data_IF_468158898357
#
_entry.id   IF_468158898357
#
_cell.length_a   1.000
_cell.length_b   1.000
_cell.length_c   1.000
_cell.angle_alpha   90.00
_cell.angle_beta   90.00
_cell.angle_gamma   90.00
#
_symmetry.space_group_name_H-M   'P 1'
#
loop_
_entity.id
_entity.type
_entity.pdbx_description
1 polymer ?
#
# COMPACT_ATOMS: atom_id res chain seq x y z
N UNK A 1 18.29 -28.85 -20.03
CA UNK A 1 17.93 -29.67 -19.47
C UNK A 1 17.27 -29.30 -18.31
N UNK A 2 16.09 -30.39 -18.16
CA UNK A 2 15.26 -29.85 -16.34
C UNK A 2 15.47 -30.73 -15.43
N UNK A 3 16.42 -30.01 -14.46
CA UNK A 3 16.77 -30.94 -13.24
C UNK A 3 15.74 -30.00 -12.61
N UNK A 4 14.92 -31.78 -11.91
CA UNK A 4 13.82 -31.80 -10.40
C UNK A 4 15.15 -31.96 -9.62
N UNK A 5 15.06 -30.98 -8.53
CA UNK A 5 15.29 -31.27 -6.73
C UNK A 5 14.11 -31.28 -5.97
N UNK A 6 14.18 -32.48 -5.71
CA UNK A 6 12.88 -32.89 -4.36
C UNK A 6 13.22 -32.52 -3.37
N UNK A 7 12.89 -31.74 -2.36
CA UNK A 7 13.47 -31.39 -0.83
C UNK A 7 12.19 -31.68 -0.07
N UNK A 8 11.83 -32.52 0.28
CA UNK A 8 10.71 -32.83 0.77
C UNK A 8 9.31 -32.77 -0.07
N UNK A 9 8.08 -32.10 0.39
CA UNK A 9 7.43 -31.87 -0.40
C UNK A 9 6.90 -30.56 -1.09
N UNK A 10 8.46 -30.21 -1.16
CA UNK A 10 8.74 -28.42 -2.32
C UNK A 10 9.51 -29.85 -3.76
N UNK A 11 9.20 -29.22 -5.17
CA UNK A 11 9.68 -29.22 -6.36
C UNK A 11 10.49 -28.04 -7.06
N UNK A 12 11.66 -28.23 -7.14
CA UNK A 12 12.56 -26.86 -7.56
C UNK A 12 12.39 -27.01 -8.84
N UNK A 13 11.99 -26.42 -9.63
CA UNK A 13 12.18 -26.70 -11.33
C UNK A 13 13.06 -25.35 -11.70
N UNK A 14 14.43 -25.45 -12.44
CA UNK A 14 14.83 -24.76 -13.11
C UNK A 14 14.39 -24.48 -14.73
N UNK A 15 14.11 -23.70 -15.40
CA UNK A 15 13.79 -23.39 -16.65
C UNK A 15 14.06 -21.86 -17.16
N UNK A 16 15.12 -22.15 -18.33
CA UNK A 16 15.46 -20.99 -18.78
C UNK A 16 14.67 -19.51 -18.86
N UNK A 17 14.64 -18.20 -18.66
CA UNK A 17 14.16 -17.81 -18.95
C UNK A 17 13.32 -17.30 -20.48
N UNK A 18 11.91 -16.78 -20.82
CA UNK A 18 11.64 -16.91 -22.13
C UNK A 18 12.44 -15.51 -22.51
N UNK A 19 12.77 -15.60 -24.55
CA UNK A 19 13.94 -15.13 -24.81
C UNK A 19 13.71 -13.82 -25.21
N UNK A 20 12.73 -12.98 -23.97
CA UNK A 20 13.05 -11.66 -23.91
C UNK A 20 14.05 -10.60 -23.41
N UNK A 21 14.87 -11.19 -22.84
CA UNK A 21 16.32 -10.41 -22.10
C UNK A 21 17.55 -10.46 -22.80
N UNK A 22 17.71 -9.73 -23.84
CA UNK A 22 18.67 -9.38 -24.30
C UNK A 22 20.26 -9.89 -24.37
N UNK A 23 20.49 -10.84 -24.71
CA UNK A 23 21.68 -11.64 -25.40
C UNK A 23 22.70 -11.73 -24.54
N UNK A 24 22.64 -11.44 -22.78
CA UNK A 24 24.47 -12.15 -22.55
C UNK A 24 24.12 -12.60 -20.93
N UNK A 25 22.62 -12.49 -20.70
CA UNK A 25 22.87 -12.72 -19.00
C UNK A 25 21.88 -14.09 -19.43
N UNK A 26 22.50 -15.33 -18.91
CA UNK A 26 21.48 -16.60 -18.89
C UNK A 26 20.55 -16.17 -17.64
N UNK A 27 19.37 -15.92 -17.47
CA UNK A 27 18.86 -15.65 -16.31
C UNK A 27 18.22 -16.73 -16.60
N UNK A 28 18.25 -17.52 -15.25
CA UNK A 28 17.73 -18.54 -14.58
C UNK A 28 16.25 -18.52 -14.07
N UNK A 29 15.29 -18.81 -14.36
CA UNK A 29 14.31 -18.69 -13.83
C UNK A 29 13.60 -20.01 -12.66
N UNK A 30 13.82 -19.88 -11.59
CA UNK A 30 13.21 -20.72 -9.86
C UNK A 30 11.72 -20.46 -10.19
N UNK A 31 11.28 -22.01 -10.56
CA UNK A 31 9.78 -22.16 -10.42
C UNK A 31 9.86 -22.80 -9.13
N UNK A 32 9.37 -22.58 -8.21
CA UNK A 32 8.75 -23.29 -6.69
C UNK A 32 7.68 -23.50 -6.59
N UNK A 33 7.34 -24.99 -6.25
CA UNK A 33 6.01 -25.70 -6.56
C UNK A 33 5.93 -26.62 -5.59
N UNK A 34 4.96 -26.17 -4.75
CA UNK A 34 4.60 -26.99 -3.35
C UNK A 34 3.27 -28.02 -4.17
N UNK A 35 3.10 -29.40 -3.56
CA UNK A 35 2.81 -30.76 -3.85
C UNK A 35 1.43 -30.54 -3.35
N UNK A 36 1.37 -29.84 -2.04
CA UNK A 36 0.29 -30.41 -1.11
C UNK A 36 -1.20 -29.93 -1.41
N UNK A 37 -1.94 -30.80 -1.67
CA UNK A 37 -3.60 -30.61 -1.49
C UNK A 37 -3.66 -30.05 -3.13
N UNK A 38 -3.45 -30.29 -4.07
CA UNK A 38 -3.73 -30.05 -6.17
C UNK A 38 -3.80 -28.63 -6.07
N UNK A 39 -3.34 -27.57 -5.19
CA UNK A 39 -3.86 -26.51 -5.38
C UNK A 39 -2.29 -25.91 -5.21
N UNK A 40 -1.37 -25.64 -6.33
CA UNK A 40 -0.02 -25.46 -6.47
C UNK A 40 0.12 -24.02 -6.06
N UNK A 41 0.55 -22.93 -5.01
CA UNK A 41 1.24 -22.05 -4.85
C UNK A 41 1.91 -22.15 -5.71
N UNK A 42 2.97 -21.20 -6.60
CA UNK A 42 3.38 -20.78 -7.66
C UNK A 42 4.62 -19.54 -7.16
N UNK A 43 5.43 -19.72 -6.79
CA UNK A 43 6.40 -18.62 -6.61
C UNK A 43 7.20 -18.57 -7.92
N UNK A 44 7.46 -17.26 -8.58
CA UNK A 44 7.84 -16.68 -9.46
C UNK A 44 9.38 -16.29 -8.65
N UNK A 45 10.80 -16.33 -8.77
CA UNK A 45 11.70 -15.73 -7.96
C UNK A 45 12.90 -15.59 -9.01
N UNK A 46 12.49 -14.55 -10.03
CA UNK A 46 13.50 -13.45 -11.20
C UNK A 46 14.64 -13.19 -10.41
N UNK A 47 15.78 -13.83 -10.44
CA UNK A 47 16.99 -13.37 -9.56
C UNK A 47 17.92 -13.10 -11.20
N UNK A 48 18.56 -11.83 -10.97
CA UNK A 48 19.03 -11.20 -12.85
C UNK A 48 20.48 -11.96 -12.35
N UNK A 49 20.85 -12.19 -10.95
CA UNK A 49 22.67 -12.98 -10.97
C UNK A 49 22.30 -13.93 -10.38
N UNK A 50 21.87 -15.13 -10.46
CA UNK A 50 22.26 -15.88 -9.68
C UNK A 50 23.08 -17.60 -10.70
N UNK A 51 24.42 -17.24 -10.40
CA UNK A 51 25.16 -18.92 -10.87
C UNK A 51 25.17 -19.36 -10.08
N UNK A 52 23.98 -20.70 -9.68
CA UNK A 52 24.15 -21.84 -9.01
C UNK A 52 25.81 -21.97 -9.29
N UNK A 53 26.94 -22.30 -8.32
CA UNK A 53 27.84 -22.51 -8.75
C UNK A 53 28.41 -23.99 -8.16
N UNK A 54 27.26 -24.04 -7.37
CA UNK A 54 27.51 -24.86 -5.67
C UNK A 54 26.24 -25.28 -5.17
N UNK A 55 26.08 -26.74 -5.42
CA UNK A 55 24.74 -27.06 -4.56
C UNK A 55 24.31 -26.88 -3.48
N UNK A 56 25.30 -26.33 -2.42
CA UNK A 56 25.01 -25.79 -1.07
C UNK A 56 24.23 -24.34 -1.30
N UNK A 57 23.93 -23.50 -2.52
CA UNK A 57 23.53 -22.54 -2.69
C UNK A 57 21.94 -22.84 -3.15
N UNK A 58 21.74 -24.05 -3.49
CA UNK A 58 19.98 -24.51 -3.83
C UNK A 58 19.39 -24.91 -2.74
N UNK A 59 20.36 -25.49 -1.71
CA UNK A 59 20.18 -26.13 -0.34
C UNK A 59 19.53 -24.78 0.74
N UNK A 60 20.56 -23.41 0.76
CA UNK A 60 20.05 -22.88 1.17
C UNK A 60 18.81 -21.42 0.89
N UNK A 61 18.49 -21.61 -0.64
CA UNK A 61 17.48 -20.75 -1.02
C UNK A 61 16.03 -21.74 -0.11
N UNK A 62 16.14 -23.27 -0.75
CA UNK A 62 14.71 -24.57 -0.63
C UNK A 62 14.62 -24.05 0.96
N UNK A 63 15.75 -23.71 1.90
CA UNK A 63 15.95 -23.49 3.43
C UNK A 63 14.86 -22.41 3.84
N UNK A 64 15.48 -21.06 2.41
CA UNK A 64 14.78 -20.26 3.07
C UNK A 64 13.24 -20.08 2.65
N UNK A 65 12.93 -20.87 1.28
CA UNK A 65 11.70 -21.02 1.10
C UNK A 65 10.42 -21.68 2.06
N UNK A 66 11.13 -22.67 2.57
CA UNK A 66 10.78 -23.55 3.93
C UNK A 66 10.45 -22.67 4.91
N UNK A 67 11.03 -21.78 5.43
CA UNK A 67 11.23 -20.83 6.41
C UNK A 67 9.94 -19.87 6.14
N UNK A 68 9.99 -19.65 5.18
CA UNK A 68 8.89 -18.86 4.88
C UNK A 68 6.88 -19.17 4.56
N UNK A 69 6.97 -20.80 4.41
CA UNK A 69 6.20 -20.96 4.23
C UNK A 69 5.86 -21.78 5.49
N UNK A 70 7.02 -22.29 6.43
CA UNK A 70 6.25 -22.14 7.86
C UNK A 70 5.95 -21.37 8.80
N UNK A 71 6.34 -19.94 8.11
CA UNK A 71 6.02 -18.87 8.69
C UNK A 71 4.59 -18.95 8.16
N UNK A 72 4.19 -18.51 6.93
CA UNK A 72 2.62 -18.66 6.91
C UNK A 72 2.08 -19.85 6.91
N UNK A 73 2.24 -21.01 7.05
CA UNK A 73 1.48 -22.29 7.49
C UNK A 73 1.13 -21.90 9.64
N UNK A 74 2.10 -21.27 9.90
CA UNK A 74 2.32 -20.86 11.28
C UNK A 74 1.39 -19.34 11.53
N UNK A 75 1.29 -18.99 10.77
CA UNK A 75 0.03 -17.81 10.13
C UNK A 75 -1.39 -18.28 10.06
N UNK A 76 -1.38 -19.56 9.24
CA UNK A 76 -2.62 -20.41 8.92
C UNK A 76 -3.17 -20.95 10.00
N UNK A 77 -2.05 -21.78 10.33
CA UNK A 77 -2.04 -22.84 11.77
C UNK A 77 -3.04 -21.54 13.32
N UNK A 78 -2.20 -20.62 13.53
CA UNK A 78 -2.48 -20.04 14.40
C UNK A 78 -3.81 -19.06 14.60
N UNK A 79 -4.66 -18.91 12.86
CA UNK A 79 -5.45 -19.08 12.52
C UNK A 79 -6.64 -19.80 13.24
N UNK A 80 -6.38 -21.43 13.09
CA UNK A 80 -6.93 -22.77 13.72
C UNK A 80 -6.70 -22.72 15.58
N UNK A 81 -5.56 -22.12 15.88
CA UNK A 81 -5.67 -22.59 17.34
C UNK A 81 -5.74 -21.11 18.03
N UNK A 82 -5.58 -19.76 17.68
CA UNK A 82 -6.20 -18.58 18.20
C UNK A 82 -7.69 -18.61 18.24
N UNK A 83 -8.23 -18.49 19.40
CA UNK A 83 -9.08 -18.52 20.19
C UNK A 83 -9.53 -17.16 19.11
N UNK A 84 -10.42 -17.23 18.06
CA UNK A 84 -10.80 -16.56 16.85
C UNK A 84 -11.56 -15.13 17.96
N UNK A 85 -10.82 -14.28 18.51
CA UNK A 85 -11.38 -12.95 19.39
C UNK A 85 -10.66 -11.90 19.33
N UNK A 86 -9.28 -11.68 18.81
CA UNK A 86 -8.85 -10.25 20.16
C UNK A 86 -8.00 -10.09 19.03
N UNK A 87 -7.01 -10.57 18.20
CA UNK A 87 -6.16 -9.35 17.36
C UNK A 87 -6.57 -9.38 15.47
N UNK A 88 -7.15 -10.25 15.40
CA UNK A 88 -7.92 -9.51 13.75
C UNK A 88 -9.20 -8.97 13.63
N UNK A 89 -9.68 -9.56 14.76
CA UNK A 89 -11.33 -8.54 15.06
C UNK A 89 -11.02 -7.35 15.46
N UNK A 90 -9.85 -6.87 15.94
CA UNK A 90 -9.14 -5.88 17.03
C UNK A 90 -9.09 -4.97 15.78
N UNK A 91 -8.39 -5.11 14.49
CA UNK A 91 -8.28 -4.94 13.17
C UNK A 91 -9.15 -4.39 12.68
N UNK A 92 -9.38 -5.14 12.17
CA UNK A 92 -11.20 -4.85 11.43
C UNK A 92 -12.58 -4.42 12.11
N UNK A 93 -12.60 -4.43 13.98
CA UNK A 93 -13.53 -4.23 14.53
C UNK A 93 -13.16 -2.62 14.82
N UNK A 94 -11.58 -2.33 14.91
CA UNK A 94 -11.08 -0.60 14.76
C UNK A 94 -11.29 0.51 13.89
N UNK A 95 -11.05 -0.58 12.71
CA UNK A 95 -11.09 0.72 11.42
C UNK A 95 -12.63 0.36 10.82
N UNK A 96 -13.39 -0.55 11.54
CA UNK A 96 -14.76 -0.27 10.86
C UNK A 96 -16.02 0.54 11.84
N UNK A 97 -14.86 0.96 12.81
CA UNK A 97 -15.64 2.44 13.75
C UNK A 97 -15.09 3.67 13.61
N UNK A 98 -14.38 3.86 12.44
CA UNK A 98 -14.19 5.12 12.31
C UNK A 98 -15.16 5.90 12.33
N UNK A 99 -14.95 7.31 13.17
CA UNK A 99 -16.08 8.15 13.19
C UNK A 99 -15.20 8.97 12.12
N UNK A 100 -16.88 9.49 11.19
CA UNK A 100 -16.46 10.10 10.26
C UNK A 100 -17.38 11.25 10.52
N UNK A 101 -16.69 12.53 10.32
CA UNK A 101 -17.10 13.84 10.21
C UNK A 101 -18.02 14.82 8.70
N UNK A 102 -19.22 15.14 9.39
CA UNK A 102 -20.11 16.06 8.09
C UNK A 102 -18.99 17.72 8.49
N UNK A 103 -18.15 18.31 7.57
CA UNK A 103 -17.52 18.94 7.38
C UNK A 103 -18.57 20.38 6.57
N UNK A 104 -20.20 19.88 6.30
CA UNK A 104 -20.29 20.76 5.85
C UNK A 104 -20.31 20.86 3.90
N UNK A 105 -19.56 20.14 3.54
CA UNK A 105 -19.22 20.12 1.72
C UNK A 105 -20.27 20.11 1.37
N UNK A 106 -20.11 20.79 -0.08
CA UNK A 106 -21.23 20.58 -1.35
C UNK A 106 -21.43 18.96 -1.59
N UNK A 107 -20.84 18.79 -1.66
CA UNK A 107 -20.94 16.74 -2.15
C UNK A 107 -21.42 16.31 -0.84
N UNK A 108 -21.40 16.77 -0.06
CA UNK A 108 -21.66 15.57 1.43
C UNK A 108 -21.14 14.97 1.83
N UNK A 109 -20.23 14.89 1.19
CA UNK A 109 -18.67 14.19 1.74
C UNK A 109 -18.57 14.07 3.15
N UNK A 110 -18.32 12.77 4.12
CA UNK A 110 -18.07 12.82 4.88
C UNK A 110 -16.54 12.40 5.55
N UNK A 111 -16.05 13.00 5.87
CA UNK A 111 -14.35 12.49 6.07
C UNK A 111 -13.88 12.03 7.81
N UNK A 112 -12.88 10.48 7.20
CA UNK A 112 -12.55 10.02 8.64
C UNK A 112 -11.79 10.99 9.73
N UNK A 113 -12.48 10.35 10.94
CA UNK A 113 -11.35 11.67 11.66
C UNK A 113 -9.94 10.99 12.13
N UNK A 114 -9.60 9.64 11.69
CA UNK A 114 -8.94 9.03 12.00
C UNK A 114 -7.84 8.50 10.43
N UNK A 115 -6.75 8.53 10.62
CA UNK A 115 -5.93 7.98 9.56
C UNK A 115 -6.28 6.09 8.95
N UNK A 116 -6.16 5.45 7.95
CA UNK A 116 -6.43 3.93 7.85
C UNK A 116 -4.83 3.32 8.91
N UNK A 117 -5.09 2.43 9.85
CA UNK A 117 -4.20 1.86 10.79
C UNK A 117 -3.95 2.68 11.94
N UNK A 118 -4.52 3.76 12.40
CA UNK A 118 -4.66 4.31 13.69
C UNK A 118 -5.96 4.78 13.92
N UNK A 119 -5.86 4.06 15.69
CA UNK A 119 -6.65 4.41 16.71
C UNK A 119 -7.13 5.86 17.06
N UNK A 120 -6.62 6.79 16.92
CA UNK A 120 -6.57 8.51 17.38
C UNK A 120 -6.35 9.29 15.97
N UNK A 121 -6.95 10.37 15.95
CA UNK A 121 -6.88 11.82 14.93
C UNK A 121 -5.40 12.04 14.98
N UNK A 122 -4.38 11.82 16.29
CA UNK A 122 -2.73 11.93 16.37
C UNK A 122 -2.11 10.81 16.47
N UNK A 123 -2.52 9.81 15.37
CA UNK A 123 -1.51 8.83 15.17
C UNK A 123 -1.22 8.87 13.68
N UNK A 124 -0.25 8.49 13.19
CA UNK A 124 0.00 8.68 11.78
C UNK A 124 -0.30 7.50 10.80
N UNK A 125 -0.73 6.64 11.74
CA UNK A 125 -1.37 5.52 10.86
C UNK A 125 -0.46 4.13 9.98
N UNK A 126 -1.06 3.98 9.11
CA UNK A 126 -0.23 3.01 8.08
C UNK A 126 0.33 3.66 6.69
N UNK A 127 1.01 3.09 6.07
CA UNK A 127 1.58 3.85 4.16
C UNK A 127 1.25 2.71 3.78
N UNK A 128 0.85 3.12 2.63
CA UNK A 128 0.37 2.12 1.52
C UNK A 128 1.23 2.80 0.55
N UNK A 129 1.76 1.75 -0.62
CA UNK A 129 1.55 2.21 -2.01
C UNK A 129 0.55 2.35 -2.99
N UNK A 130 0.39 2.97 -3.94
CA UNK A 130 -0.58 3.31 -4.41
C UNK A 130 -1.43 1.74 -4.99
N UNK A 131 -2.46 1.60 -4.35
CA UNK A 131 -3.38 0.65 -5.09
C UNK A 131 -2.81 -0.96 -4.46
N UNK A 132 -1.91 -0.87 -3.08
CA UNK A 132 -2.00 -1.71 -1.85
C UNK A 132 -2.44 -1.38 -1.49
N UNK A 133 -3.23 -3.31 -1.15
CA UNK A 133 -4.44 -3.31 0.12
C UNK A 133 -4.00 -3.68 1.31
N UNK A 134 -2.96 -3.79 1.23
CA UNK A 134 -1.79 -4.44 2.71
C UNK A 134 -0.92 -3.06 2.96
N UNK A 135 -0.74 -3.02 4.53
CA UNK A 135 0.28 -2.03 4.60
C UNK A 135 1.97 -2.58 4.27
N UNK A 136 2.31 -1.11 3.99
CA UNK A 136 3.74 -1.34 3.66
C UNK A 136 4.76 -0.94 4.26
N UNK A 137 5.87 -1.48 4.92
CA UNK A 137 6.97 -1.19 5.45
C UNK A 137 8.11 -0.05 4.58
N UNK A 138 8.78 0.45 5.13
CA UNK A 138 9.48 1.70 4.75
C UNK A 138 10.27 1.10 3.36
N UNK A 139 10.92 0.06 3.76
CA UNK A 139 11.74 -0.88 3.01
C UNK A 139 11.21 -1.41 1.62
N UNK A 140 10.01 -1.83 1.55
CA UNK A 140 8.71 -2.03 0.48
C UNK A 140 8.73 -1.13 -0.17
N UNK A 141 8.94 0.00 -0.31
CA UNK A 141 8.68 0.91 -0.83
C UNK A 141 9.23 1.62 -1.98
N UNK A 142 9.54 0.78 -2.70
CA UNK A 142 9.83 0.88 -4.08
C UNK A 142 9.32 0.77 -5.55
N UNK A 143 9.86 0.47 -6.64
CA UNK A 143 9.34 0.43 -8.00
C UNK A 143 9.18 -1.34 -7.75
N UNK A 144 9.83 -2.07 -7.54
CA UNK A 144 10.29 -3.42 -7.38
C UNK A 144 8.96 -4.38 -6.71
N UNK A 145 8.44 -3.49 -5.88
CA UNK A 145 6.95 -3.39 -5.23
C UNK A 145 6.24 -3.18 -5.56
N UNK A 146 6.01 -1.77 -6.21
CA UNK A 146 4.83 -1.01 -6.56
C UNK A 146 3.45 -1.88 -7.12
N UNK A 147 2.78 -2.11 -6.18
CA UNK A 147 1.79 -2.55 -7.75
C UNK A 147 1.33 -2.23 -9.35
N UNK A 148 1.00 -3.12 -9.23
CA UNK A 148 1.18 -3.12 -11.05
C UNK A 148 2.06 -3.07 -11.92
N UNK A 149 3.19 -3.05 -10.91
CA UNK A 149 4.69 -2.64 -11.70
C UNK A 149 5.71 -4.08 -12.10
N UNK A 150 5.12 -5.31 -12.21
CA UNK A 150 5.02 -6.84 -12.33
C UNK A 150 7.04 -6.68 -11.84
N UNK A 151 6.99 -6.49 -10.39
CA UNK A 151 8.31 -6.63 -9.64
C UNK A 151 9.81 -6.02 -10.59
N UNK A 152 9.38 -5.04 -11.96
CA UNK A 152 10.10 -4.70 -12.61
C UNK A 152 10.96 -2.94 -11.28
N UNK A 153 12.16 -2.87 -11.67
CA UNK A 153 12.75 -2.14 -10.46
C UNK A 153 13.32 -0.42 -11.18
N UNK A 154 12.05 -0.13 -12.14
CA UNK A 154 11.59 1.09 -12.47
C UNK A 154 10.60 0.77 -12.80
N UNK A 155 9.79 1.86 -13.35
CA UNK A 155 8.61 2.22 -13.78
C UNK A 155 8.23 1.02 -15.65
N UNK A 156 7.21 -0.05 -14.81
CA UNK A 156 7.22 -0.71 -15.77
C UNK A 156 5.74 -0.04 -16.89
N UNK A 157 5.69 0.84 -17.71
CA UNK A 157 4.46 1.29 -18.95
C UNK A 157 3.66 0.16 -19.62
N UNK A 158 4.63 -0.60 -20.10
CA UNK A 158 4.19 -1.55 -20.84
C UNK A 158 2.74 -2.57 -20.58
N UNK A 159 3.37 -3.20 -19.10
CA UNK A 159 2.41 -4.24 -17.82
C UNK A 159 1.32 -2.81 -17.44
N UNK A 160 2.01 -1.69 -16.32
CA UNK A 160 0.60 -1.21 -16.50
C UNK A 160 -0.46 -0.67 -17.85
N UNK A 161 -0.01 0.13 -18.50
CA UNK A 161 -0.40 0.24 -19.44
C UNK A 161 -1.86 -1.05 -19.85
N UNK A 162 -1.12 -2.12 -20.18
CA UNK A 162 -1.99 -3.66 -20.01
C UNK A 162 -3.25 -4.12 -19.07
N UNK A 163 -2.91 -3.13 -17.74
CA UNK A 163 -3.80 -3.08 -16.96
C UNK A 163 -4.76 -2.29 -16.55
N UNK A 164 -4.31 -0.99 -16.66
CA UNK A 164 -4.73 0.02 -16.25
C UNK A 164 -6.42 0.05 -16.48
N UNK A 165 -6.96 0.19 -17.52
CA UNK A 165 -8.43 -0.08 -17.61
C UNK A 165 -8.77 -1.02 -16.40
N UNK A 166 -8.68 -2.04 -16.31
CA UNK A 166 -9.06 -2.85 -14.93
C UNK A 166 -9.25 -2.66 -13.36
N UNK A 167 -7.54 -1.94 -13.47
CA UNK A 167 -7.61 -1.89 -11.74
C UNK A 167 -7.72 0.01 -11.50
N UNK A 168 -7.77 0.60 -12.40
CA UNK A 168 -8.29 2.06 -12.59
C UNK A 168 -9.11 2.80 -14.16
N UNK A 169 -10.33 2.29 -13.87
CA UNK A 169 -11.16 2.60 -14.83
C UNK A 169 -11.30 4.30 -14.84
N UNK A 170 -11.00 4.84 -16.16
CA UNK A 170 -11.69 6.59 -15.90
C UNK A 170 -10.41 7.12 -14.85
N UNK A 171 -9.49 6.73 -14.47
CA UNK A 171 -8.46 7.21 -13.74
C UNK A 171 -8.37 7.11 -12.26
N UNK A 172 -9.72 6.30 -11.96
CA UNK A 172 -9.68 5.84 -10.53
C UNK A 172 -9.72 4.25 -10.03
N UNK A 173 -8.99 4.40 -9.02
CA UNK A 173 -8.65 2.80 -8.48
C UNK A 173 -10.16 2.23 -8.02
N UNK A 174 -10.38 0.82 -8.64
CA UNK A 174 -11.55 0.35 -8.05
C UNK A 174 -11.48 -0.34 -7.04
N UNK A 175 -12.72 -1.23 -6.23
CA UNK A 175 -13.12 -1.21 -4.91
C UNK A 175 -11.60 -2.23 -4.66
N UNK A 176 -11.40 -2.88 -5.29
CA UNK A 176 -10.64 -4.35 -5.22
C UNK A 176 -8.82 -4.11 -4.45
N UNK A 177 -8.64 -2.67 -5.60
CA UNK A 177 -7.07 -1.91 -4.64
C UNK A 177 -7.46 -0.65 -4.13
N UNK A 178 -8.89 -0.51 -3.39
CA UNK A 178 -9.06 0.70 -2.93
C UNK A 178 -9.01 -0.08 -1.21
N UNK A 179 -7.40 0.13 -0.41
CA UNK A 179 -7.90 -0.09 1.07
C UNK A 179 -8.67 0.33 2.49
N UNK A 180 -9.49 1.64 1.78
CA UNK A 180 -10.58 2.37 2.24
C UNK A 180 -11.85 1.82 2.42
N UNK A 181 -12.31 0.89 1.13
CA UNK A 181 -13.40 0.31 0.90
C UNK A 181 -12.45 -1.58 1.26
N UNK A 182 -11.47 -1.72 1.13
CA UNK A 182 -11.21 -2.99 2.04
C UNK A 182 -11.31 -3.18 3.37
N UNK A 183 -10.72 -2.43 3.98
CA UNK A 183 -11.21 -2.02 5.52
C UNK A 183 -12.33 -2.08 6.20
N UNK A 184 -13.22 -1.49 5.32
CA UNK A 184 -14.10 -0.53 6.01
C UNK A 184 -15.72 -1.89 5.83
N UNK A 185 -15.27 -2.56 4.90
CA UNK A 185 -16.60 -3.59 4.48
C UNK A 185 -17.23 -3.13 3.40
N UNK A 186 -16.68 -2.20 2.37
CA UNK A 186 -17.03 -1.25 1.63
C UNK A 186 -17.75 0.14 2.02
N UNK A 187 -17.88 -0.09 2.94
CA UNK A 187 -18.76 1.52 3.65
C UNK A 187 -18.33 2.65 3.49
N UNK A 188 -17.00 2.41 3.20
CA UNK A 188 -15.85 4.04 2.60
C UNK A 188 -15.02 3.70 1.81
N UNK A 189 -14.23 5.03 1.07
CA UNK A 189 -13.07 4.78 -0.18
C UNK A 189 -12.08 5.71 0.41
N UNK A 190 -11.11 5.76 -0.65
CA UNK A 190 -10.25 6.25 -0.90
C UNK A 190 -10.82 7.51 -1.28
N UNK A 191 -10.21 9.23 -0.85
CA UNK A 191 -10.53 10.12 -1.71
C UNK A 191 -10.46 10.46 -3.30
N UNK A 192 -11.04 10.67 -4.17
CA UNK A 192 -10.63 11.28 -5.36
C UNK A 192 -9.68 12.31 -4.60
N UNK A 193 -8.94 13.02 -5.96
CA UNK A 193 -8.13 14.32 -6.02
C UNK A 193 -8.87 15.18 -5.51
N UNK A 194 -10.50 15.12 -6.74
CA UNK A 194 -11.00 16.15 -6.86
C UNK A 194 -12.02 16.07 -5.23
N UNK A 195 -11.96 15.29 -4.51
CA UNK A 195 -12.67 15.38 -2.97
C UNK A 195 -11.81 15.83 -2.34
N UNK A 196 -10.31 15.74 -2.15
CA UNK A 196 -9.16 16.56 -1.59
C UNK A 196 -9.31 18.49 -1.97
N UNK A 197 -9.51 18.46 -3.47
CA UNK A 197 -9.85 19.72 -3.32
C UNK A 197 -10.91 20.30 -3.14
N UNK A 198 -12.26 19.65 -2.95
CA UNK A 198 -13.46 19.99 -2.63
C UNK A 198 -12.64 20.65 -0.79
N UNK A 199 -11.97 19.73 -0.08
CA UNK A 199 -11.79 19.59 0.95
C UNK A 199 -11.26 20.92 1.16
N UNK A 200 -10.30 21.07 0.91
CA UNK A 200 -9.50 22.33 0.53
C UNK A 200 -10.35 23.66 0.78
N UNK A 201 -10.80 23.83 -0.68
CA UNK A 201 -12.14 25.05 -1.23
C UNK A 201 -12.78 25.19 -0.05
N UNK A 202 -13.79 24.43 0.42
CA UNK A 202 -14.26 24.47 1.33
C UNK A 202 -14.46 24.53 3.21
N UNK A 203 -13.48 24.32 3.81
CA UNK A 203 -12.98 24.30 4.68
C UNK A 203 -12.47 25.62 5.21
N UNK A 204 -11.93 26.16 6.61
CA UNK A 204 -11.22 26.91 6.90
C UNK A 204 -9.54 25.91 7.32
N UNK A 205 -8.40 26.54 7.03
CA UNK A 205 -7.50 25.39 7.44
C UNK A 205 -5.90 26.42 8.01
N UNK A 206 -5.97 25.57 9.16
CA UNK A 206 -4.60 25.66 9.69
C UNK A 206 -3.97 24.92 10.34
N UNK A 207 -2.28 25.32 10.55
CA UNK A 207 -1.49 24.62 10.60
C UNK A 207 -1.53 24.94 12.30
N UNK A 208 -1.06 23.35 12.99
CA UNK A 208 -1.45 23.25 14.38
C UNK A 208 -0.15 22.34 14.83
N UNK A 209 0.83 23.05 15.60
CA UNK A 209 1.90 22.72 16.07
C UNK A 209 1.59 22.34 17.83
N UNK A 210 2.16 20.70 17.75
CA UNK A 210 1.76 19.92 18.94
C UNK A 210 -0.11 19.80 19.64
N UNK A 211 -0.64 19.21 18.25
CA UNK A 211 -2.05 19.10 18.57
C UNK A 211 -2.39 18.86 19.88
N UNK A 212 -3.56 19.21 21.06
CA UNK A 212 -4.24 18.48 21.61
C UNK A 212 -3.10 18.47 23.06
N UNK A 213 -1.99 18.57 22.60
CA UNK A 213 -0.65 18.30 23.66
C UNK A 213 0.06 16.87 23.15
N UNK A 214 -0.05 16.43 22.35
CA UNK A 214 0.17 15.18 21.79
C UNK A 214 1.45 15.26 21.14
N UNK A 215 2.81 15.89 20.79
CA UNK A 215 3.42 16.40 20.26
C UNK A 215 3.84 16.36 19.37
N UNK A 216 1.78 15.87 18.21
CA UNK A 216 2.04 15.92 16.91
C UNK A 216 1.44 17.54 16.23
N UNK A 217 2.75 17.61 15.29
CA UNK A 217 2.07 18.81 14.09
C UNK A 217 1.12 18.33 12.93
N UNK A 218 0.67 19.04 12.52
CA UNK A 218 -0.43 18.90 11.29
C UNK A 218 -1.45 19.51 11.06
N UNK A 219 -1.89 19.48 10.02
CA UNK A 219 -3.68 21.05 9.55
C UNK A 219 -4.96 20.35 9.85
N UNK A 220 -5.24 21.51 10.35
CA UNK A 220 -6.92 20.84 11.04
C UNK A 220 -7.68 21.38 9.62
N UNK A 221 -8.27 20.95 9.04
CA UNK A 221 -9.55 21.39 8.32
C UNK A 221 -10.62 21.75 9.10
N UNK A 222 -11.18 22.76 9.05
CA UNK A 222 -12.53 23.43 9.91
C UNK A 222 -13.72 23.52 9.40
N UNK A 223 -15.02 23.09 9.67
CA UNK A 223 -16.10 23.82 9.10
C UNK A 223 -16.19 25.01 8.84
N UNK A 224 -16.74 25.49 7.69
CA UNK A 224 -17.22 26.94 7.92
C UNK A 224 -18.21 26.86 8.42
N UNK A 225 -18.95 26.39 8.64
CA UNK A 225 -20.62 26.25 9.16
C UNK A 225 -20.80 25.81 10.07
N UNK A 226 -19.86 25.16 10.80
CA UNK A 226 -20.05 25.03 12.20
C UNK A 226 -18.61 24.55 12.63
N UNK A 227 -17.28 25.62 13.57
CA UNK A 227 -16.33 25.36 14.14
C UNK A 227 -16.07 24.42 14.77
N UNK A 228 -17.15 23.93 15.43
CA UNK A 228 -16.71 22.63 16.66
C UNK A 228 -16.35 21.69 15.46
N UNK A 229 -16.93 21.10 14.25
CA UNK A 229 -16.54 20.55 13.54
C UNK A 229 -15.02 20.41 12.65
N UNK A 230 -14.36 19.25 12.44
CA UNK A 230 -13.13 19.34 12.44
C UNK A 230 -12.10 18.02 11.70
N UNK A 231 -11.76 17.85 10.77
CA UNK A 231 -10.90 16.85 10.80
C UNK A 231 -9.34 17.14 11.10
N UNK A 232 -8.52 16.63 11.66
CA UNK A 232 -6.52 17.22 11.66
C UNK A 232 -6.29 15.95 11.12
N UNK A 233 -4.97 16.43 10.15
CA UNK A 233 -4.55 15.29 9.28
C UNK A 233 -2.99 15.82 9.77
N UNK A 234 -2.22 14.15 10.46
CA UNK A 234 -0.87 15.01 10.78
C UNK A 234 0.14 14.55 10.03
N UNK A 235 0.95 15.79 10.14
CA UNK A 235 2.22 15.54 9.20
C UNK A 235 3.10 14.31 9.22
N UNK A 236 2.31 13.24 8.50
CA UNK A 236 2.74 11.94 8.56
C UNK A 236 4.08 11.38 8.01
N UNK A 237 4.76 12.69 7.14
CA UNK A 237 5.60 12.18 6.51
C UNK A 237 5.72 11.54 5.02
N UNK A 238 6.35 10.90 4.68
CA UNK A 238 6.29 9.52 3.40
C UNK A 238 7.47 8.52 4.15
N UNK A 239 6.79 7.23 3.62
CA UNK A 239 7.75 6.06 3.61
C UNK A 239 8.30 6.07 2.46
N UNK A 240 10.06 5.80 2.62
CA UNK A 240 10.65 5.77 0.98
C UNK A 240 11.89 4.88 1.98
N UNK A 241 12.18 3.69 1.23
CA UNK A 241 13.89 3.23 1.40
C UNK A 241 13.89 2.41 2.97
N UNK A 242 14.65 3.36 3.78
CA UNK A 242 15.08 2.97 4.91
C UNK A 242 14.02 3.76 6.39
N UNK A 243 13.37 4.57 5.85
CA UNK A 243 12.58 4.87 6.99
C UNK A 243 11.15 5.98 6.44
N UNK A 244 11.08 6.82 7.41
CA UNK A 244 9.62 7.63 7.16
C UNK A 244 10.29 9.06 7.12
N UNK A 245 10.68 9.69 6.13
CA UNK A 245 11.02 10.95 5.53
C UNK A 245 10.38 12.48 6.08
N UNK A 246 10.53 13.25 7.02
CA UNK A 246 10.40 14.52 6.88
C UNK A 246 8.39 13.99 7.97
N UNK A 247 8.77 13.19 8.80
CA UNK A 247 7.58 13.60 9.56
C UNK A 247 7.48 14.44 11.09
N UNK A 248 6.71 15.18 10.94
CA UNK A 248 6.02 16.00 11.97
C UNK A 248 6.52 17.59 11.55
N UNK A 249 6.47 17.31 9.85
CA UNK A 249 6.78 18.57 9.10
C UNK A 249 6.27 18.70 7.55
N UNK A 250 5.59 17.16 6.85
CA UNK A 250 5.55 17.07 5.66
C UNK A 250 4.19 16.09 6.58
N UNK A 251 2.79 16.04 5.23
CA UNK A 251 2.36 15.19 4.92
C UNK A 251 1.91 14.62 3.43
N UNK A 252 1.50 13.78 3.44
CA UNK A 252 1.37 12.83 2.07
C UNK A 252 -0.11 12.13 2.32
N UNK A 253 -1.02 12.09 1.60
CA UNK A 253 -2.03 11.33 1.41
C UNK A 253 -2.68 10.89 0.11
N UNK A 254 -2.59 9.48 -0.06
CA UNK A 254 -3.01 9.17 -1.54
C UNK A 254 -4.15 9.74 -1.68
N UNK A 255 -4.88 9.81 -2.87
CA UNK A 255 -5.94 9.85 -3.70
C UNK A 255 -6.56 8.66 -3.95
N UNK A 256 -7.35 8.07 -4.60
CA UNK A 256 -8.06 6.77 -5.54
C UNK A 256 -7.61 7.32 -7.13
N UNK A 257 -7.46 8.60 -6.92
CA UNK A 257 -7.12 9.00 -8.57
C UNK A 257 -5.80 8.55 -9.19
N UNK A 258 -5.48 8.44 -10.71
CA UNK A 258 -4.54 7.80 -11.21
C UNK A 258 -3.92 9.48 -11.86
N UNK A 259 -2.35 10.13 -11.97
CA UNK A 259 -2.31 10.72 -12.95
C UNK A 259 -2.15 10.63 -14.59
N UNK A 260 -3.32 11.11 -14.89
CA UNK A 260 -3.82 10.33 -16.66
C UNK A 260 -2.51 10.80 -17.61
N UNK A 261 -1.62 11.90 -16.82
CA UNK A 261 -0.64 12.31 -17.71
C UNK A 261 0.85 11.50 -17.93
N UNK A 262 0.71 11.05 -16.10
CA UNK A 262 1.66 10.60 -15.78
C UNK A 262 1.77 9.34 -15.06
N UNK A 263 1.36 8.25 -15.89
CA UNK A 263 0.98 7.04 -15.16
C UNK A 263 2.07 6.18 -14.30
N UNK A 264 3.13 6.50 -13.95
CA UNK A 264 3.82 6.23 -13.01
C UNK A 264 3.59 7.02 -11.58
N UNK A 265 2.76 7.61 -11.77
CA UNK A 265 2.24 9.00 -10.67
C UNK A 265 1.18 8.63 -10.24
N UNK A 266 0.54 9.02 -8.98
CA UNK A 266 -1.01 9.15 -8.81
C UNK A 266 -0.74 10.78 -8.31
N UNK A 267 -2.55 10.87 -7.96
CA UNK A 267 -2.49 12.32 -6.88
C UNK A 267 -2.37 11.79 -5.80
N UNK A 268 -2.25 13.21 -5.06
CA UNK A 268 -2.07 12.60 -3.21
C UNK A 268 -2.16 14.41 -3.19
N UNK A 269 -2.81 14.64 -1.94
CA UNK A 269 -2.69 15.61 -0.70
C UNK A 269 -1.59 15.45 -0.62
N UNK A 270 -0.65 16.65 -0.22
CA UNK A 270 0.72 17.38 0.12
C UNK A 270 0.59 18.64 1.06
N UNK A 271 1.05 18.40 1.89
CA UNK A 271 1.19 19.88 2.57
C UNK A 271 2.57 19.60 3.65
N UNK A 272 3.16 20.71 3.29
CA UNK A 272 4.12 21.35 4.44
C UNK A 272 3.58 22.17 5.81
N UNK A 273 4.56 23.10 6.32
CA UNK A 273 4.12 24.05 7.73
C UNK A 273 3.70 25.09 6.81
N UNK A 274 3.63 25.00 5.51
CA UNK A 274 3.29 26.40 5.32
C UNK A 274 2.31 26.65 4.07
N UNK A 275 1.82 25.32 3.60
CA UNK A 275 1.57 25.29 2.10
C UNK A 275 0.69 23.61 2.31
N UNK A 276 -0.28 23.92 1.58
CA UNK A 276 -0.96 22.88 1.24
C UNK A 276 -1.30 22.59 -0.45
N UNK A 277 -1.31 21.76 -1.12
CA UNK A 277 -1.42 21.80 -2.18
C UNK A 277 -2.24 20.00 -2.74
N UNK A 278 -3.58 20.17 -2.43
CA UNK A 278 -4.63 19.50 -2.88
C UNK A 278 -4.72 18.19 -3.42
N UNK A 279 -3.89 18.66 -5.05
CA UNK A 279 -4.07 17.66 -6.31
C UNK A 279 -2.72 17.88 -6.62
N UNK A 280 -1.52 17.29 -6.71
CA UNK A 280 -0.22 16.81 -6.83
C UNK A 280 -0.03 15.62 -6.93
N UNK A 281 0.48 15.15 -8.13
CA UNK A 281 1.13 13.89 -8.01
C UNK A 281 2.70 13.20 -7.52
N UNK A 282 2.62 12.04 -7.38
CA UNK A 282 3.74 11.64 -6.86
C UNK A 282 4.18 10.00 -7.31
N UNK A 283 5.25 9.26 -7.62
CA UNK A 283 5.69 8.09 -8.11
C UNK A 283 4.73 6.75 -6.99
N UNK A 284 4.07 6.34 -7.88
CA UNK A 284 3.03 5.24 -7.14
C UNK A 284 3.76 4.07 -6.28
N UNK A 285 5.13 4.24 -5.91
CA UNK A 285 5.80 3.30 -4.86
C UNK A 285 5.89 4.10 -3.78
N UNK A 286 5.93 5.70 -3.43
CA UNK A 286 5.88 6.02 -2.28
C UNK A 286 4.84 5.78 -1.17
N UNK A 287 5.48 5.52 -0.15
CA UNK A 287 4.34 4.49 0.86
C UNK A 287 3.95 6.24 1.54
N UNK A 288 2.56 6.09 1.37
CA UNK A 288 1.40 6.99 1.74
C UNK A 288 0.29 6.99 3.05
N UNK A 289 0.14 7.83 3.56
CA UNK A 289 -0.84 7.74 4.55
C UNK A 289 -2.84 7.61 3.34
N UNK A 290 -3.97 6.84 4.17
CA UNK A 290 -4.94 7.06 3.50
C UNK A 290 -5.78 7.47 4.40
N UNK A 291 -6.92 8.50 3.99
CA UNK A 291 -7.87 8.98 4.65
C UNK A 291 -8.81 8.44 4.18
N UNK A 292 -9.97 7.95 4.53
CA UNK A 292 -11.08 7.70 3.93
C UNK A 292 -12.46 8.62 4.31
N UNK A 293 -12.89 8.51 2.99
CA UNK A 293 -13.78 8.74 3.06
C UNK A 293 -15.34 8.36 2.40
N UNK A 294 -17.00 8.90 3.23
CA UNK A 294 -18.21 8.05 2.81
C UNK A 294 -18.87 9.37 2.17
N UNK A 295 -19.48 9.07 0.93
CA UNK A 295 -20.40 9.72 -0.02
C UNK A 295 -22.07 9.83 0.68
#
# INVERSE_FOLDING_TARGET
>A
MMDKIYLEDMVVRFSQGPDCCQKDDESQIIEIHSEDNGVGTFFWLKTDRWSFSEPDDLVKLAERVRAMEETNNKYENSEVIRDSNTDDKRIHNEIGQLEYVDLGLPSGTLWAKCNIGAASETEYGDYYMWGSTTPNTTDECFWGNAPFNNGTICYNSTHFDSVKDLICPNGILTKEYDIAYQSTDGKAHMPTSKQFKELYDNTKHEWIEDFNGSGVNGWKFISKTDTSKYVFFPANGHAYGTGVDNRGSFGGYWSSSLDINYPDSSEYLHFGTKYIYPQVSNSRYHGFGIRSVMD
#
